data_IF_296196440712
#
_entry.id   IF_296196440712
#
_cell.length_a   1.000
_cell.length_b   1.000
_cell.length_c   1.000
_cell.angle_alpha   90.00
_cell.angle_beta   90.00
_cell.angle_gamma   90.00
#
_symmetry.space_group_name_H-M   'P 1'
#
loop_
_entity.id
_entity.type
_entity.pdbx_description
1 polymer ?
#
# COMPACT_ATOMS: atom_id res chain seq x y z
N UNK A 1 2.24 -51.93 57.46
CA UNK A 1 2.58 -51.69 55.76
C UNK A 1 2.08 -51.60 55.21
N UNK A 2 1.19 -50.05 54.86
CA UNK A 2 -0.26 -49.64 53.73
C UNK A 2 0.23 -49.73 52.35
N UNK A 3 0.14 -50.55 51.47
CA UNK A 3 0.16 -49.99 50.28
C UNK A 3 -0.54 -49.10 49.80
N UNK A 4 -0.62 -48.54 49.50
CA UNK A 4 -1.44 -47.09 49.18
C UNK A 4 -1.19 -47.51 47.23
N UNK A 5 -2.45 -47.85 47.01
CA UNK A 5 -2.69 -48.02 45.13
C UNK A 5 -2.59 -46.06 44.85
N UNK A 6 -1.56 -46.03 43.53
CA UNK A 6 -1.10 -45.50 42.99
C UNK A 6 -1.94 -45.11 41.50
N UNK A 7 -2.83 -44.47 42.08
CA UNK A 7 -3.84 -44.06 40.91
C UNK A 7 -3.04 -43.54 39.73
N UNK A 8 -2.94 -44.35 38.64
CA UNK A 8 -2.43 -43.90 37.54
C UNK A 8 -3.22 -42.63 36.67
N UNK A 9 -2.92 -41.32 36.86
CA UNK A 9 -3.25 -39.83 36.61
C UNK A 9 -3.11 -39.81 35.30
N UNK A 10 -2.42 -40.73 34.43
CA UNK A 10 -2.27 -40.30 33.38
C UNK A 10 -3.49 -40.71 31.94
N UNK A 11 -4.42 -41.39 32.64
CA UNK A 11 -5.41 -41.39 31.65
C UNK A 11 -6.46 -40.30 31.44
N UNK A 12 -6.74 -39.62 32.80
CA UNK A 12 -7.74 -38.62 32.72
C UNK A 12 -7.07 -37.38 31.58
N UNK A 13 -5.69 -37.05 31.60
CA UNK A 13 -5.33 -36.12 30.85
C UNK A 13 -5.29 -36.40 29.03
N UNK A 14 -5.41 -37.22 28.89
CA UNK A 14 -5.57 -37.72 27.57
C UNK A 14 -6.54 -38.36 26.83
N UNK A 15 -8.07 -38.18 28.50
CA UNK A 15 -9.30 -38.40 27.56
C UNK A 15 -9.56 -36.50 27.50
N UNK A 16 -9.29 -35.88 28.47
CA UNK A 16 -9.85 -34.47 28.25
C UNK A 16 -9.20 -33.73 26.81
N UNK A 17 -8.07 -34.12 26.80
CA UNK A 17 -7.21 -33.73 25.39
C UNK A 17 -8.05 -34.30 24.40
N UNK A 18 -8.27 -35.64 24.49
CA UNK A 18 -9.47 -36.03 23.18
C UNK A 18 -10.63 -35.21 23.05
N UNK A 19 -11.29 -35.57 23.89
CA UNK A 19 -12.24 -34.40 24.12
C UNK A 19 -12.85 -32.75 23.81
N UNK A 20 -11.42 -32.28 23.99
CA UNK A 20 -11.14 -30.82 23.08
C UNK A 20 -10.50 -30.34 22.01
N UNK A 21 -10.26 -31.67 21.37
CA UNK A 21 -9.65 -31.76 20.28
C UNK A 21 -11.51 -32.15 19.05
N UNK A 22 -12.49 -33.09 19.94
CA UNK A 22 -13.94 -33.45 19.06
C UNK A 22 -14.29 -31.90 19.21
N UNK A 23 -14.18 -30.66 20.43
CA UNK A 23 -14.87 -29.43 20.43
C UNK A 23 -14.02 -28.71 19.80
N UNK A 24 -13.18 -28.74 19.53
CA UNK A 24 -13.07 -27.85 18.16
C UNK A 24 -13.23 -28.07 16.56
N UNK A 25 -12.83 -29.68 16.38
CA UNK A 25 -13.29 -29.79 15.26
C UNK A 25 -14.72 -29.57 14.84
N UNK A 26 -15.56 -30.10 15.89
CA UNK A 26 -16.99 -29.50 15.66
C UNK A 26 -17.51 -28.08 15.79
N UNK A 27 -16.88 -27.32 16.16
CA UNK A 27 -16.82 -25.89 16.96
C UNK A 27 -16.22 -25.48 15.65
N UNK A 28 -15.44 -25.43 14.96
CA UNK A 28 -14.72 -25.09 13.85
C UNK A 28 -13.27 -24.25 14.63
N UNK A 29 -12.18 -25.14 14.38
CA UNK A 29 -10.96 -24.33 14.68
C UNK A 29 -10.56 -22.68 14.80
N UNK A 30 -10.02 -22.46 15.89
CA UNK A 30 -9.23 -20.85 15.71
C UNK A 30 -8.36 -20.66 13.92
N UNK A 31 -8.19 -19.46 13.81
CA UNK A 31 -7.32 -18.84 13.04
C UNK A 31 -5.95 -19.37 13.18
N UNK A 32 -5.20 -20.20 12.88
CA UNK A 32 -3.23 -20.35 13.33
C UNK A 32 -2.92 -19.22 13.91
N UNK A 33 -3.31 -17.80 12.47
CA UNK A 33 -2.69 -16.74 12.56
C UNK A 33 -3.55 -15.29 13.90
N UNK A 34 -4.63 -16.07 14.10
CA UNK A 34 -5.33 -15.32 15.54
C UNK A 34 -5.03 -15.26 16.87
N UNK A 35 -4.67 -14.66 17.59
CA UNK A 35 -4.32 -15.05 18.83
C UNK A 35 -5.20 -14.42 19.98
N UNK A 36 -6.27 -13.79 19.18
CA UNK A 36 -7.17 -13.11 20.24
C UNK A 36 -8.73 -13.75 19.42
N UNK A 37 -9.99 -13.39 20.06
CA UNK A 37 -11.67 -13.24 19.74
C UNK A 37 -11.65 -12.18 18.81
N UNK A 38 -10.65 -11.15 18.71
CA UNK A 38 -11.08 -9.94 17.73
C UNK A 38 -10.00 -9.87 16.61
N UNK A 39 -8.81 -11.00 16.62
CA UNK A 39 -8.73 -10.88 15.41
C UNK A 39 -8.88 -11.95 14.85
N UNK A 40 -9.24 -13.10 15.11
CA UNK A 40 -10.70 -14.15 14.19
C UNK A 40 -11.46 -13.55 14.04
N UNK A 41 -12.23 -12.84 14.26
CA UNK A 41 -13.13 -11.27 13.92
C UNK A 41 -12.70 -10.89 12.70
N UNK A 42 -11.68 -10.18 12.52
CA UNK A 42 -11.29 -9.39 11.87
C UNK A 42 -10.23 -10.60 10.57
N UNK A 43 -10.22 -11.54 10.88
CA UNK A 43 -9.26 -12.75 9.81
C UNK A 43 -10.62 -13.05 8.98
N UNK A 44 -11.86 -13.69 9.67
CA UNK A 44 -13.32 -14.49 9.08
C UNK A 44 -13.83 -12.80 8.24
N UNK A 45 -14.04 -11.32 8.79
CA UNK A 45 -14.88 -10.37 7.54
C UNK A 45 -13.86 -10.49 6.85
N UNK A 46 -12.08 -10.84 6.44
CA UNK A 46 -11.59 -10.46 4.98
C UNK A 46 -11.41 -11.65 4.50
N UNK A 47 -11.63 -12.87 5.22
CA UNK A 47 -11.64 -14.19 4.42
C UNK A 47 -13.19 -14.28 3.62
N UNK A 48 -14.15 -13.76 4.32
CA UNK A 48 -15.70 -13.78 3.78
C UNK A 48 -15.49 -12.48 2.92
N UNK A 49 -14.87 -11.23 2.83
CA UNK A 49 -15.05 -10.47 1.86
C UNK A 49 -14.53 -11.09 0.65
N UNK A 50 -12.98 -11.45 0.60
CA UNK A 50 -12.57 -12.08 -0.38
C UNK A 50 -13.11 -13.69 -1.23
N UNK A 51 -14.10 -14.06 -0.50
CA UNK A 51 -14.58 -15.30 -1.28
C UNK A 51 -16.07 -14.52 -2.13
N UNK A 52 -16.09 -13.02 -1.78
CA UNK A 52 -17.22 -12.58 -2.81
C UNK A 52 -16.76 -11.54 -3.92
N UNK A 53 -15.62 -11.32 -4.01
CA UNK A 53 -15.59 -10.42 -5.05
C UNK A 53 -14.40 -10.90 -6.08
N UNK A 54 -14.64 -10.97 -7.10
CA UNK A 54 -14.08 -11.09 -8.50
C UNK A 54 -12.83 -10.06 -8.72
N UNK A 55 -12.14 -9.82 -8.87
CA UNK A 55 -10.95 -8.69 -8.87
C UNK A 55 -11.78 -7.56 -9.29
N UNK A 56 -12.27 -6.78 -8.46
CA UNK A 56 -12.73 -5.41 -8.40
C UNK A 56 -11.24 -4.43 -8.52
N UNK A 57 -10.98 -3.81 -10.32
CA UNK A 57 -9.66 -3.42 -10.44
C UNK A 57 -9.83 -2.30 -9.57
N UNK A 58 -8.44 -1.51 -9.37
CA UNK A 58 -8.22 -0.92 -8.50
C UNK A 58 -9.30 0.60 -8.27
N UNK A 59 -9.91 0.69 -6.80
CA UNK A 59 -10.58 1.77 -6.77
C UNK A 59 -9.73 2.97 -7.90
N UNK A 60 -10.49 3.42 -8.67
CA UNK A 60 -10.47 4.81 -9.59
C UNK A 60 -10.97 5.76 -8.86
N UNK A 61 -9.30 6.29 -8.01
CA UNK A 61 -9.21 7.27 -7.15
C UNK A 61 -9.86 8.46 -7.97
N UNK A 62 -11.41 8.71 -8.02
CA UNK A 62 -11.89 9.88 -8.86
C UNK A 62 -11.04 11.13 -8.15
N UNK A 63 -11.09 12.24 -9.19
CA UNK A 63 -10.18 13.31 -8.85
C UNK A 63 -10.93 14.57 -8.14
N UNK A 64 -10.73 15.26 -7.30
CA UNK A 64 -12.23 16.11 -6.86
C UNK A 64 -12.70 16.76 -8.14
N UNK A 65 -12.04 17.00 -8.88
CA UNK A 65 -12.85 17.51 -10.43
C UNK A 65 -14.03 16.42 -11.07
N UNK A 66 -13.55 15.04 -10.82
CA UNK A 66 -14.70 13.96 -11.29
C UNK A 66 -15.79 14.14 -10.11
N UNK A 67 -15.36 14.31 -9.00
CA UNK A 67 -16.53 14.69 -7.92
C UNK A 67 -17.42 15.57 -8.36
N UNK A 68 -16.64 16.78 -8.70
CA UNK A 68 -17.56 18.15 -8.74
C UNK A 68 -18.43 17.92 -10.37
N UNK A 69 -17.94 17.25 -11.04
CA UNK A 69 -18.30 16.86 -12.24
C UNK A 69 -19.95 15.88 -12.23
N UNK A 70 -19.80 15.07 -11.45
CA UNK A 70 -20.68 14.08 -11.16
C UNK A 70 -22.02 14.55 -9.86
N UNK A 71 -21.43 15.59 -8.87
CA UNK A 71 -22.12 16.37 -8.20
C UNK A 71 -23.10 17.37 -9.39
N UNK A 72 -22.57 18.35 -10.27
CA UNK A 72 -23.15 18.58 -11.15
C UNK A 72 -24.16 18.46 -12.23
N UNK A 73 -23.79 16.78 -12.72
CA UNK A 73 -24.45 16.09 -13.42
C UNK A 73 -25.57 15.52 -12.61
N UNK A 74 -25.60 15.29 -11.53
CA UNK A 74 -26.89 15.29 -10.42
C UNK A 74 -28.16 16.20 -10.07
N UNK A 75 -27.17 17.35 -10.03
CA UNK A 75 -28.24 19.03 -10.14
C UNK A 75 -28.83 19.33 -10.88
N UNK A 76 -28.30 19.43 -12.18
CA UNK A 76 -28.17 19.86 -13.19
C UNK A 76 -29.08 19.28 -14.53
N UNK A 77 -28.68 17.57 -14.11
CA UNK A 77 -29.85 16.58 -15.17
C UNK A 77 -28.47 16.05 -16.41
N UNK A 78 -29.03 15.20 -16.85
CA UNK A 78 -27.76 14.70 -18.44
C UNK A 78 -27.67 15.22 -19.05
N UNK A 79 -28.16 16.69 -19.18
CA UNK A 79 -28.37 17.90 -20.44
C UNK A 79 -26.87 18.52 -20.21
N UNK A 80 -26.06 18.35 -19.21
CA UNK A 80 -24.95 19.11 -18.96
C UNK A 80 -23.52 18.44 -19.82
N UNK A 81 -23.80 19.31 -21.22
CA UNK A 81 -22.26 19.39 -21.75
C UNK A 81 -21.24 19.49 -21.45
N UNK A 82 -20.62 19.12 -20.41
CA UNK A 82 -18.94 19.22 -20.17
C UNK A 82 -17.84 19.77 -20.99
N UNK A 83 -18.33 18.89 -22.34
CA UNK A 83 -17.52 19.64 -23.53
C UNK A 83 -17.65 20.74 -24.13
N UNK A 84 -18.98 20.74 -24.78
CA UNK A 84 -19.50 22.26 -25.93
C UNK A 84 -19.17 22.95 -24.91
N UNK A 85 -18.66 23.20 -23.60
CA UNK A 85 -17.99 24.70 -23.17
C UNK A 85 -16.77 24.89 -23.61
N UNK A 86 -15.93 24.26 -24.67
CA UNK A 86 -14.43 24.59 -25.14
C UNK A 86 -14.70 24.51 -26.56
N UNK A 87 -15.73 25.15 -26.80
CA UNK A 87 -15.71 25.78 -28.29
C UNK A 87 -14.60 27.03 -27.89
N UNK A 88 -13.40 27.31 -28.25
CA UNK A 88 -12.67 28.25 -28.04
C UNK A 88 -13.46 29.14 -29.36
N UNK A 89 -13.71 30.12 -29.14
CA UNK A 89 -13.99 31.50 -29.50
C UNK A 89 -12.80 31.68 -30.61
N UNK A 90 -13.28 31.02 -31.62
CA UNK A 90 -12.44 31.08 -32.88
C UNK A 90 -12.15 32.31 -33.32
N UNK A 91 -10.71 33.05 -32.54
CA UNK A 91 -10.06 34.64 -32.80
C UNK A 91 -10.60 34.54 -34.62
N UNK A 92 -10.95 35.73 -34.89
CA UNK A 92 -11.06 35.77 -36.20
C UNK A 92 -9.35 36.15 -36.38
N UNK A 93 -8.62 35.63 -37.57
CA UNK A 93 -7.31 35.79 -37.85
C UNK A 93 -7.18 37.09 -37.81
N UNK A 94 -6.30 37.62 -37.46
CA UNK A 94 -5.48 38.81 -36.91
C UNK A 94 -5.80 39.22 -38.75
N UNK A 95 -5.79 40.69 -38.88
CA UNK A 95 -5.70 41.52 -40.11
C UNK A 95 -4.33 41.66 -40.47
N UNK A 96 -4.04 41.06 -41.37
CA UNK A 96 -2.50 40.95 -41.96
C UNK A 96 -2.02 42.55 -42.20
N UNK A 97 -1.27 42.83 -41.91
CA UNK A 97 -0.04 43.99 -42.26
C UNK A 97 -0.73 45.26 -41.79
N UNK A 98 0.03 45.51 -40.62
CA UNK A 98 0.09 47.19 -40.24
C UNK A 98 1.63 47.02 -39.49
N UNK A 99 2.16 47.61 -39.72
CA UNK A 99 3.63 47.97 -39.07
C UNK A 99 3.99 47.77 -37.69
N UNK A 100 5.58 47.80 -38.12
CA UNK A 100 6.38 47.61 -36.47
C UNK A 100 6.42 48.46 -36.14
N UNK A 101 6.24 49.10 -34.82
CA UNK A 101 7.15 50.33 -33.68
C UNK A 101 8.40 49.45 -33.40
N UNK A 102 9.56 51.01 -33.33
CA UNK A 102 10.66 50.67 -33.29
C UNK A 102 11.04 50.04 -31.96
N UNK A 103 12.47 49.51 -32.09
CA UNK A 103 13.25 48.86 -30.99
C UNK A 103 14.10 50.33 -30.07
N UNK A 104 13.35 50.77 -29.15
CA UNK A 104 14.23 51.64 -28.50
C UNK A 104 14.65 50.89 -26.84
N UNK A 105 15.30 50.69 -26.69
CA UNK A 105 17.08 51.06 -25.52
C UNK A 105 16.34 51.08 -24.07
N UNK A 106 17.53 49.94 -23.28
CA UNK A 106 17.77 50.10 -22.29
C UNK A 106 17.35 50.68 -20.45
N UNK A 107 16.82 49.80 -19.57
CA UNK A 107 16.97 50.28 -18.47
C UNK A 107 17.21 49.15 -17.38
N UNK A 108 18.86 48.84 -17.67
CA UNK A 108 19.14 48.28 -15.99
C UNK A 108 18.58 48.05 -15.05
N UNK A 109 17.82 47.64 -14.22
CA UNK A 109 17.61 47.50 -12.89
C UNK A 109 17.96 46.44 -11.90
N UNK A 110 19.17 46.22 -11.28
CA UNK A 110 18.91 44.68 -10.28
C UNK A 110 18.65 45.13 -9.16
N UNK A 111 17.20 45.23 -9.43
CA UNK A 111 15.78 44.89 -8.51
C UNK A 111 16.40 43.33 -7.65
N UNK A 112 17.29 43.73 -6.26
CA UNK A 112 17.63 42.08 -5.84
C UNK A 112 15.99 41.75 -4.93
N UNK A 113 15.52 41.38 -5.74
CA UNK A 113 14.11 40.63 -4.92
C UNK A 113 15.07 39.76 -4.19
N UNK A 114 14.79 40.12 -3.09
CA UNK A 114 15.07 38.82 -1.88
C UNK A 114 14.10 37.85 -2.14
N UNK A 115 15.17 36.80 -2.70
CA UNK A 115 14.74 35.35 -2.72
C UNK A 115 14.30 34.93 -1.85
N UNK A 116 13.00 35.00 -1.59
CA UNK A 116 12.55 34.15 -0.45
C UNK A 116 12.38 32.63 -0.49
N UNK A 117 13.71 32.47 0.34
CA UNK A 117 13.89 30.83 -0.33
C UNK A 117 12.61 30.08 1.19
N UNK A 118 11.81 30.09 0.41
CA UNK A 118 10.69 29.19 1.01
C UNK A 118 10.94 28.05 0.56
N UNK A 119 11.42 27.00 1.28
CA UNK A 119 11.36 25.62 1.03
C UNK A 119 10.16 25.30 0.82
N UNK A 120 9.80 24.38 -0.56
CA UNK A 120 8.90 23.68 -1.09
C UNK A 120 8.21 22.84 -0.30
N UNK A 121 7.17 22.89 -0.15
CA UNK A 121 6.20 21.57 1.25
C UNK A 121 7.27 19.95 0.59
N UNK A 122 7.58 19.81 -0.39
CA UNK A 122 8.32 18.81 -1.09
C UNK A 122 9.38 18.88 -0.11
N UNK A 123 10.19 19.85 0.27
CA UNK A 123 11.88 19.68 0.76
C UNK A 123 11.26 19.62 2.00
N UNK A 124 10.09 20.19 2.58
CA UNK A 124 9.94 20.04 4.37
C UNK A 124 9.79 18.59 4.26
N UNK A 125 9.19 18.30 3.48
CA UNK A 125 8.81 16.75 4.04
C UNK A 125 9.28 15.98 3.64
N UNK A 126 10.79 15.78 3.07
CA UNK A 126 12.03 15.51 2.56
C UNK A 126 12.92 15.45 3.79
N UNK A 127 12.90 16.68 4.50
CA UNK A 127 13.67 16.56 5.48
C UNK A 127 13.04 16.04 6.88
N UNK A 128 11.79 15.59 7.09
CA UNK A 128 10.99 15.59 7.85
C UNK A 128 11.30 14.00 7.88
N UNK A 129 10.85 13.34 6.45
CA UNK A 129 11.12 11.82 5.79
C UNK A 129 12.72 11.39 6.52
N UNK A 130 13.38 12.12 5.92
CA UNK A 130 15.21 11.75 7.03
C UNK A 130 15.16 11.97 8.43
N UNK A 131 14.51 12.70 8.87
CA UNK A 131 14.63 12.86 10.25
C UNK A 131 13.50 11.74 10.86
N UNK A 132 12.72 11.33 10.41
CA UNK A 132 12.06 10.25 11.13
C UNK A 132 12.71 8.40 10.79
N UNK A 133 13.30 8.43 9.43
CA UNK A 133 14.53 7.44 9.09
C UNK A 133 15.13 7.43 10.46
N UNK A 134 16.00 8.40 10.83
CA UNK A 134 16.92 8.57 11.64
C UNK A 134 16.77 8.06 13.18
N UNK A 135 15.41 9.02 13.34
CA UNK A 135 14.49 8.21 14.83
C UNK A 135 14.73 7.26 14.82
N UNK A 136 13.89 6.04 13.82
CA UNK A 136 13.56 4.71 14.08
C UNK A 136 15.12 3.59 13.95
N UNK A 137 16.30 4.83 13.08
CA UNK A 137 17.27 4.32 13.28
C UNK A 137 18.00 4.21 14.83
N UNK A 138 17.66 3.56 15.62
CA UNK A 138 18.49 3.84 16.67
C UNK A 138 19.52 2.48 16.29
N UNK A 139 20.68 2.20 16.10
CA UNK A 139 21.42 1.16 16.08
C UNK A 139 21.43 0.19 17.07
N UNK A 140 20.56 -0.54 17.10
CA UNK A 140 20.81 -1.98 18.15
C UNK A 140 22.22 -2.05 17.98
N UNK A 141 22.94 -2.06 18.86
CA UNK A 141 24.66 -2.26 18.50
C UNK A 141 24.47 -4.05 18.84
N UNK A 142 24.56 -4.16 17.14
CA UNK A 142 24.98 -5.81 16.94
C UNK A 142 25.32 -5.56 15.26
N UNK A 143 26.85 -6.06 15.45
CA UNK A 143 27.16 -6.39 14.15
C UNK A 143 26.31 -7.48 13.45
N UNK A 144 25.86 -6.36 11.85
CA UNK A 144 26.14 -7.21 10.54
C UNK A 144 26.22 -6.27 9.74
N UNK A 145 27.41 -5.63 9.58
CA UNK A 145 28.21 -5.33 7.96
C UNK A 145 27.59 -6.25 6.79
N UNK A 146 26.66 -6.88 6.13
CA UNK A 146 26.15 -7.40 5.23
C UNK A 146 25.97 -6.95 4.20
N UNK A 147 26.93 -6.41 3.14
CA UNK A 147 27.31 -6.58 2.08
C UNK A 147 26.35 -7.25 1.55
N UNK A 148 25.36 -6.44 0.77
CA UNK A 148 24.43 -7.66 -0.62
C UNK A 148 24.36 -6.50 -1.44
N UNK A 149 25.53 -6.18 -2.39
CA UNK A 149 25.57 -5.19 -3.59
C UNK A 149 25.35 -6.60 -4.84
N UNK A 150 24.44 -6.02 -5.24
CA UNK A 150 23.98 -6.53 -7.11
C UNK A 150 25.00 -7.93 -7.12
N UNK A 151 24.66 -9.31 -7.69
CA UNK A 151 25.12 -9.74 -9.04
C UNK A 151 24.44 -10.93 -9.48
N UNK A 152 24.04 -10.90 -10.70
CA UNK A 152 23.55 -12.09 -11.64
C UNK A 152 22.97 -13.44 -11.13
N UNK A 153 21.73 -14.37 -11.29
CA UNK A 153 21.62 -14.33 -13.15
C UNK A 153 22.58 -14.98 -13.59
N UNK A 154 22.36 -16.47 -13.77
CA UNK A 154 22.98 -17.12 -14.73
C UNK A 154 22.72 -18.67 -14.16
N UNK A 155 21.88 -19.46 -14.35
CA UNK A 155 21.35 -20.82 -15.70
C UNK A 155 22.81 -21.83 -15.41
N UNK A 156 22.31 -23.13 -14.78
CA UNK A 156 22.75 -24.28 -15.21
C UNK A 156 22.17 -25.37 -14.17
N UNK A 157 20.85 -25.99 -14.33
CA UNK A 157 21.20 -27.21 -15.38
C UNK A 157 21.74 -28.44 -14.74
N UNK A 158 21.03 -29.62 -14.50
CA UNK A 158 21.37 -30.83 -14.42
C UNK A 158 22.46 -31.06 -13.24
N UNK A 159 22.03 -32.54 -12.20
CA UNK A 159 22.48 -33.84 -12.54
C UNK A 159 21.74 -34.58 -11.47
N UNK A 160 21.52 -35.88 -12.19
CA UNK A 160 20.57 -36.83 -11.73
C UNK A 160 21.52 -37.88 -10.20
N UNK A 161 20.72 -38.98 -10.21
CA UNK A 161 21.29 -39.68 -9.39
C UNK A 161 20.81 -39.95 -7.89
N UNK A 162 19.72 -40.85 -7.36
CA UNK A 162 19.51 -42.25 -7.22
C UNK A 162 20.28 -42.53 -5.71
N UNK A 163 19.50 -42.90 -5.20
CA UNK A 163 19.44 -43.99 -4.28
C UNK A 163 18.55 -45.18 -4.01
N UNK A 164 17.66 -45.41 -4.14
CA UNK A 164 16.92 -46.31 -3.54
C UNK A 164 17.49 -46.75 -1.80
N UNK A 165 16.61 -47.16 -1.41
CA UNK A 165 16.10 -48.02 -0.63
C UNK A 165 15.30 -48.57 0.08
N UNK A 166 14.29 -49.64 -0.53
CA UNK A 166 13.18 -50.15 0.49
C UNK A 166 13.72 -50.83 1.57
N UNK A 167 13.19 -51.29 2.70
CA UNK A 167 12.48 -52.42 3.31
C UNK A 167 12.00 -52.31 4.54
#
# INVERSE_FOLDING_TARGET
MSDKAELSRAGTMVATAKEGNALLDSAGRPDEDAHTRGQQKKIEDIKGEKKGTKKKGAPKKMSSMAKTAAEAKALVGKDLDLSGGRQLRKRPPAPEKAEAPPKKAKAKAPAKKAELKKEGTMQKTAKEGKEFLKRGRKPKAGKNKGKAAAKKNEKEKDDEEEKDETS
#
